data_IF_094509858851
#
_entry.id   IF_094509858851
#
_cell.length_a   1.000
_cell.length_b   1.000
_cell.length_c   1.000
_cell.angle_alpha   90.00
_cell.angle_beta   90.00
_cell.angle_gamma   90.00
#
_symmetry.space_group_name_H-M   'P 1'
#
loop_
_entity.id
_entity.type
_entity.pdbx_description
1 polymer ?
#
# COMPACT_ATOMS: atom_id res chain seq x y z
N UNK A 1 1.60 -18.11 -10.81
CA UNK A 1 0.53 -18.45 -10.05
C UNK A 1 1.18 -19.61 -8.95
N UNK A 2 1.67 -21.06 -9.31
CA UNK A 2 2.54 -21.94 -8.57
C UNK A 2 3.72 -21.15 -7.62
N UNK A 3 4.72 -19.91 -8.32
CA UNK A 3 5.13 -19.85 -7.43
C UNK A 3 5.13 -18.82 -6.16
N UNK A 4 3.82 -17.97 -6.21
CA UNK A 4 3.08 -17.65 -4.97
C UNK A 4 3.14 -18.03 -4.01
N UNK A 5 2.18 -19.30 -4.50
CA UNK A 5 1.79 -20.32 -3.32
C UNK A 5 3.43 -21.03 -2.59
N UNK A 6 4.36 -21.09 -3.53
CA UNK A 6 5.40 -22.07 -2.40
C UNK A 6 6.33 -20.48 -1.68
N UNK A 7 6.34 -19.66 -2.45
CA UNK A 7 6.86 -18.89 -1.43
C UNK A 7 6.29 -17.89 -0.10
N UNK A 8 4.88 -17.98 -0.34
CA UNK A 8 4.59 -17.82 0.66
C UNK A 8 4.20 -18.98 1.79
N UNK A 9 3.99 -19.99 1.41
CA UNK A 9 3.87 -21.53 2.04
C UNK A 9 5.55 -21.39 2.70
N UNK A 10 6.45 -21.22 2.29
CA UNK A 10 7.84 -21.18 3.26
C UNK A 10 7.87 -19.89 3.94
N UNK A 11 7.64 -18.89 3.76
CA UNK A 11 7.51 -17.62 4.53
C UNK A 11 6.49 -17.69 5.54
N UNK A 12 5.47 -18.31 5.66
CA UNK A 12 4.31 -18.57 6.86
C UNK A 12 4.76 -19.80 7.30
N UNK A 13 5.74 -20.63 7.36
CA UNK A 13 6.22 -21.88 7.69
C UNK A 13 7.66 -21.56 8.81
N UNK A 14 8.21 -20.40 8.63
CA UNK A 14 9.11 -19.83 9.49
C UNK A 14 8.89 -19.42 10.70
N UNK A 15 8.37 -18.67 10.57
CA UNK A 15 7.85 -17.85 12.01
C UNK A 15 6.80 -19.04 12.79
N UNK A 16 5.95 -19.69 11.92
CA UNK A 16 5.48 -20.80 12.45
C UNK A 16 5.81 -21.99 13.51
N UNK A 17 7.26 -22.33 12.97
CA UNK A 17 8.16 -23.52 13.20
C UNK A 17 8.54 -22.68 14.21
N UNK A 18 9.00 -21.34 14.27
CA UNK A 18 9.80 -20.74 15.53
C UNK A 18 8.77 -20.68 16.69
N UNK A 19 7.52 -20.78 16.64
CA UNK A 19 6.39 -20.24 17.58
C UNK A 19 6.07 -21.34 18.37
N UNK A 20 6.19 -22.66 17.61
CA UNK A 20 5.97 -23.67 18.21
C UNK A 20 6.73 -24.54 18.71
N UNK A 21 8.16 -24.14 18.46
CA UNK A 21 9.72 -24.67 18.85
C UNK A 21 9.61 -23.71 20.04
N UNK A 22 9.80 -21.99 20.38
CA UNK A 22 9.73 -21.49 21.51
C UNK A 22 8.49 -22.28 22.49
N UNK A 23 7.04 -22.40 21.97
CA UNK A 23 5.89 -22.84 22.81
C UNK A 23 6.36 -24.13 23.52
N UNK A 24 7.13 -25.16 22.95
CA UNK A 24 7.26 -26.71 23.31
C UNK A 24 8.77 -26.54 23.99
N UNK A 25 9.36 -25.26 24.19
CA UNK A 25 10.03 -25.26 25.16
C UNK A 25 9.99 -24.56 26.73
N UNK A 26 8.74 -23.81 26.43
CA UNK A 26 7.78 -23.48 27.36
C UNK A 26 7.27 -24.63 28.43
N UNK A 27 6.72 -25.31 27.29
CA UNK A 27 5.75 -26.57 27.79
C UNK A 27 6.97 -27.58 28.23
N UNK A 28 7.66 -27.99 28.24
CA UNK A 28 8.65 -29.11 28.52
C UNK A 28 9.86 -28.33 29.78
N UNK A 29 9.96 -27.86 29.74
CA UNK A 29 10.76 -26.67 30.93
C UNK A 29 9.70 -26.02 31.70
N UNK A 30 9.15 -26.53 32.64
CA UNK A 30 7.92 -25.71 33.33
C UNK A 30 9.28 -24.75 34.61
N UNK A 31 10.52 -25.48 34.93
CA UNK A 31 11.38 -24.86 36.12
C UNK A 31 12.03 -23.98 35.32
N UNK A 32 11.89 -23.76 34.24
CA UNK A 32 12.89 -22.53 33.74
C UNK A 32 12.87 -21.46 34.17
N UNK A 33 14.24 -20.47 34.29
CA UNK A 33 14.45 -19.20 34.91
C UNK A 33 13.21 -18.22 34.30
N UNK A 34 13.07 -17.27 35.26
CA UNK A 34 11.61 -16.14 35.00
C UNK A 34 12.32 -15.99 33.76
N UNK A 35 13.47 -15.01 33.33
CA UNK A 35 13.79 -13.76 32.53
C UNK A 35 13.88 -15.01 31.30
N UNK A 36 14.52 -16.30 31.55
CA UNK A 36 14.11 -17.19 29.57
C UNK A 36 12.99 -17.23 29.37
N UNK A 37 12.10 -17.42 29.93
CA UNK A 37 10.25 -17.89 30.58
C UNK A 37 9.88 -16.70 29.50
N UNK A 38 9.93 -15.15 30.10
CA UNK A 38 9.49 -13.87 29.79
C UNK A 38 10.47 -13.80 28.47
N UNK A 39 11.75 -14.42 28.21
CA UNK A 39 12.25 -13.86 26.16
C UNK A 39 11.74 -14.84 25.76
N UNK A 40 11.58 -16.17 25.78
CA UNK A 40 10.78 -17.17 24.94
C UNK A 40 9.41 -16.57 24.84
N UNK A 41 8.45 -16.55 25.64
CA UNK A 41 7.10 -15.95 25.45
C UNK A 41 7.10 -14.79 24.75
N UNK A 42 8.07 -13.15 24.86
CA UNK A 42 8.25 -12.35 23.51
C UNK A 42 8.40 -12.70 22.53
N UNK A 43 9.56 -13.62 22.50
CA UNK A 43 9.76 -14.25 20.62
C UNK A 43 8.62 -14.71 19.97
N UNK A 44 8.04 -15.55 20.60
CA UNK A 44 7.24 -16.50 20.48
C UNK A 44 5.81 -15.42 20.08
N UNK A 45 5.25 -14.53 21.35
CA UNK A 45 4.35 -13.24 20.71
C UNK A 45 4.82 -12.59 19.26
N UNK A 46 6.07 -12.34 19.13
CA UNK A 46 6.75 -11.50 18.17
C UNK A 46 6.37 -12.34 16.47
N UNK A 47 6.99 -13.25 16.69
CA UNK A 47 6.65 -14.42 15.69
C UNK A 47 4.75 -14.67 15.47
N UNK A 48 3.92 -14.25 16.35
CA UNK A 48 2.56 -14.38 15.92
C UNK A 48 2.16 -13.28 15.35
N UNK A 49 2.57 -12.11 16.12
CA UNK A 49 2.18 -11.09 15.40
C UNK A 49 2.55 -11.12 13.71
N UNK A 50 4.11 -11.54 13.60
CA UNK A 50 4.29 -11.48 12.49
C UNK A 50 3.86 -12.44 11.74
N UNK A 51 3.28 -13.36 11.62
CA UNK A 51 2.24 -14.34 11.08
C UNK A 51 1.31 -13.94 10.70
N UNK A 52 0.72 -13.32 11.70
CA UNK A 52 -0.92 -12.65 11.38
C UNK A 52 -0.82 -11.67 10.25
N UNK A 53 0.48 -10.50 10.17
CA UNK A 53 1.13 -9.67 9.12
C UNK A 53 0.45 -10.10 7.89
N UNK A 54 1.37 -11.51 7.68
CA UNK A 54 1.61 -12.49 6.42
C UNK A 54 0.41 -12.34 5.92
N UNK A 55 -0.20 -13.57 7.07
CA UNK A 55 -1.40 -13.78 6.31
C UNK A 55 -2.73 -12.36 5.87
N UNK A 56 -2.48 -11.87 6.77
CA UNK A 56 -2.97 -10.45 6.09
C UNK A 56 -2.63 -9.89 4.57
N UNK A 57 -1.43 -9.76 4.38
CA UNK A 57 -0.62 -9.70 3.08
C UNK A 57 -1.17 -10.57 2.23
N UNK A 58 -1.39 -11.63 2.63
CA UNK A 58 -1.78 -12.84 1.45
C UNK A 58 -3.08 -13.08 0.82
N UNK A 59 -3.58 -12.94 2.09
CA UNK A 59 -5.46 -12.14 1.81
C UNK A 59 -5.88 -10.93 0.71
N UNK A 60 -4.97 -10.42 0.64
CA UNK A 60 -4.94 -8.88 0.39
C UNK A 60 -4.30 -9.35 -0.76
N UNK A 61 -3.50 -9.78 -1.40
CA UNK A 61 -2.67 -10.16 -2.47
C UNK A 61 -4.02 -11.24 -3.98
N UNK A 62 -4.20 -12.13 -2.61
CA UNK A 62 -5.49 -13.10 -3.10
C UNK A 62 -6.68 -12.23 -3.95
N UNK A 63 -6.95 -11.44 -2.88
CA UNK A 63 -8.30 -10.34 -3.29
C UNK A 63 -7.85 -9.47 -4.24
N UNK A 64 -6.89 -8.83 -4.25
CA UNK A 64 -6.28 -8.24 -5.87
C UNK A 64 -5.57 -8.32 -7.05
N UNK A 65 -5.56 -10.45 -6.92
CA UNK A 65 -5.44 -10.79 -7.88
C UNK A 65 -6.89 -11.51 -8.76
N UNK A 66 -7.90 -11.61 -7.97
CA UNK A 66 -8.71 -12.07 -8.19
C UNK A 66 -10.20 -11.02 -8.76
N UNK A 67 -9.74 -10.54 -9.99
CA UNK A 67 -10.73 -9.12 -10.74
C UNK A 67 -11.91 -9.18 -10.18
N UNK A 68 -12.05 -7.18 -10.01
CA UNK A 68 -13.05 -7.14 -9.63
C UNK A 68 -13.16 -6.05 -8.35
N UNK A 69 -11.73 -5.25 -7.81
CA UNK A 69 -12.03 -4.50 -6.89
C UNK A 69 -13.20 -3.67 -7.24
N UNK A 70 -14.32 -3.45 -6.54
CA UNK A 70 -14.91 -2.28 -6.89
C UNK A 70 -14.17 -1.50 -5.75
N UNK A 71 -14.13 -0.04 -6.13
CA UNK A 71 -14.14 0.83 -5.48
C UNK A 71 -15.43 1.43 -4.73
N UNK A 72 -14.81 1.83 -3.54
CA UNK A 72 -16.38 2.25 -2.72
C UNK A 72 -15.82 3.86 -2.63
N UNK A 73 -15.41 5.01 -3.69
CA UNK A 73 -15.06 5.98 -3.59
C UNK A 73 -16.10 6.64 -2.82
N UNK A 74 -15.57 8.29 -2.29
CA UNK A 74 -16.27 8.91 -0.93
C UNK A 74 -15.03 10.46 -1.13
N UNK A 75 -15.62 11.50 -1.05
CA UNK A 75 -14.55 12.65 -0.99
C UNK A 75 -13.58 12.88 0.53
N UNK A 76 -12.56 12.26 0.30
CA UNK A 76 -11.29 12.34 1.38
C UNK A 76 -11.12 13.58 1.49
N UNK A 77 -10.60 14.44 3.19
CA UNK A 77 -9.81 15.01 3.30
C UNK A 77 -8.36 14.36 3.42
N UNK A 78 -7.15 14.96 2.34
CA UNK A 78 -6.05 13.99 2.56
C UNK A 78 -5.09 14.72 3.68
N UNK A 79 -5.22 15.41 4.05
CA UNK A 79 -4.82 16.37 5.14
C UNK A 79 -4.86 15.54 6.50
N UNK A 80 -6.32 15.37 6.71
CA UNK A 80 -6.56 14.57 7.97
C UNK A 80 -6.53 13.37 7.62
N UNK A 81 -6.25 12.78 6.52
CA UNK A 81 -5.86 11.08 6.49
C UNK A 81 -4.35 11.49 6.91
N UNK A 82 -3.63 11.83 6.17
CA UNK A 82 -1.85 11.53 6.61
C UNK A 82 -1.53 12.03 7.75
N UNK A 83 -2.06 13.15 8.52
CA UNK A 83 -1.86 13.13 9.52
C UNK A 83 -2.33 12.49 10.93
N UNK A 84 -3.64 11.62 10.41
CA UNK A 84 -3.90 10.42 11.74
C UNK A 84 -2.80 9.28 11.29
N UNK A 85 -2.44 8.84 9.85
CA UNK A 85 -2.06 7.33 9.72
C UNK A 85 -0.10 8.42 10.23
N UNK A 86 0.03 9.33 10.65
CA UNK A 86 1.28 9.70 11.17
C UNK A 86 1.54 9.70 12.45
N UNK A 87 0.24 9.72 13.11
CA UNK A 87 -0.29 9.99 14.49
C UNK A 87 -0.15 8.11 14.91
N UNK A 88 -0.93 7.06 14.13
CA UNK A 88 -1.23 6.05 14.34
C UNK A 88 0.00 5.53 14.51
N UNK A 89 1.35 5.93 14.19
CA UNK A 89 2.73 5.04 13.44
C UNK A 89 3.93 5.63 14.85
N UNK A 90 3.30 6.74 15.66
CA UNK A 90 3.83 7.18 16.41
C UNK A 90 4.53 6.37 17.54
N UNK A 91 4.51 5.60 17.68
CA UNK A 91 5.05 4.66 18.82
C UNK A 91 6.05 3.76 17.90
N UNK A 92 5.92 3.66 17.57
CA UNK A 92 6.89 2.40 16.41
C UNK A 92 8.13 3.47 15.73
N UNK A 93 7.96 5.10 15.30
CA UNK A 93 8.56 6.14 15.16
C UNK A 93 9.87 6.19 16.23
N UNK A 94 9.01 6.65 17.58
CA UNK A 94 9.60 6.93 18.97
C UNK A 94 10.75 5.52 18.92
N UNK A 95 10.44 4.11 19.17
CA UNK A 95 11.48 2.88 18.83
C UNK A 95 12.08 2.72 18.31
N UNK A 96 12.24 3.65 17.21
CA UNK A 96 13.51 3.36 16.09
C UNK A 96 14.01 4.67 16.23
N UNK A 97 13.46 6.08 17.00
CA UNK A 97 13.70 7.25 17.39
C UNK A 97 14.30 7.91 15.72
N UNK A 98 12.84 8.05 15.14
CA UNK A 98 12.42 8.29 13.98
C UNK A 98 11.50 9.81 14.22
N UNK A 99 11.48 10.83 13.92
CA UNK A 99 10.28 11.57 13.53
C UNK A 99 9.76 11.90 12.29
N UNK A 100 8.28 12.03 12.52
CA UNK A 100 7.68 12.54 11.37
C UNK A 100 6.48 14.03 11.21
N UNK A 101 7.55 14.72 10.03
CA UNK A 101 6.76 15.48 9.91
C UNK A 101 5.73 15.84 8.35
N UNK A 102 4.72 16.52 8.54
CA UNK A 102 3.60 16.23 7.77
C UNK A 102 3.16 17.60 7.23
N UNK A 103 3.47 17.85 5.67
CA UNK A 103 3.42 19.54 5.06
C UNK A 103 2.68 19.10 3.78
N UNK A 104 1.27 19.68 4.32
CA UNK A 104 0.35 19.25 3.52
C UNK A 104 -0.69 20.42 3.46
N UNK A 105 -0.53 21.31 1.58
CA UNK A 105 -1.58 22.33 1.08
C UNK A 105 -2.70 22.34 1.46
N UNK A 106 -3.21 23.16 2.61
CA UNK A 106 -4.64 23.04 2.94
C UNK A 106 -5.58 22.60 1.60
N UNK A 107 -7.08 22.55 2.04
CA UNK A 107 -8.26 21.94 1.29
C UNK A 107 -7.67 20.71 0.19
N UNK A 108 -7.02 20.02 -0.08
CA UNK A 108 -6.34 18.68 -0.76
C UNK A 108 -7.64 17.73 -0.35
N UNK A 109 -8.58 18.09 -1.44
CA UNK A 109 -9.58 16.95 -1.40
C UNK A 109 -9.44 16.19 -2.71
N UNK A 110 -9.29 14.63 -2.19
CA UNK A 110 -9.75 13.77 -3.80
C UNK A 110 -11.13 12.85 -3.13
N UNK A 111 -11.32 12.61 -4.55
CA UNK A 111 -12.16 11.08 -4.65
C UNK A 111 -11.69 9.89 -4.91
N UNK A 112 -11.30 8.77 -3.61
CA UNK A 112 -11.61 7.87 -3.75
C UNK A 112 -11.94 7.11 -2.41
N UNK A 113 -11.26 5.77 -2.25
CA UNK A 113 -12.14 4.48 -1.38
C UNK A 113 -10.87 4.75 -0.35
N UNK A 114 -11.62 5.12 1.21
CA UNK A 114 -10.38 5.63 1.93
C UNK A 114 -9.83 4.30 2.65
N UNK A 115 -10.25 3.10 2.91
CA UNK A 115 -9.63 2.35 3.45
C UNK A 115 -8.27 1.75 2.82
N UNK A 116 -8.67 1.84 1.08
CA UNK A 116 -7.51 1.41 0.36
C UNK A 116 -6.28 2.29 0.16
N UNK A 117 -6.87 4.09 -0.04
CA UNK A 117 -5.98 4.82 -0.09
C UNK A 117 -5.16 4.75 1.39
N UNK A 118 -5.85 4.75 2.98
CA UNK A 118 -4.93 4.87 4.30
C UNK A 118 -3.92 3.49 4.21
N UNK A 119 -4.33 2.38 3.15
CA UNK A 119 -3.64 1.24 2.96
C UNK A 119 -2.10 1.38 2.35
N UNK A 120 -2.54 2.27 1.31
CA UNK A 120 -1.39 2.99 -0.05
C UNK A 120 -0.16 3.46 0.94
N UNK A 121 -1.03 4.92 1.70
CA UNK A 121 0.50 5.30 2.57
C UNK A 121 0.73 4.52 3.70
N UNK A 122 0.28 3.86 4.81
CA UNK A 122 0.43 3.15 5.76
C UNK A 122 1.53 2.33 5.07
N UNK A 123 1.47 1.26 4.14
CA UNK A 123 2.81 0.41 3.40
C UNK A 123 3.62 1.31 2.91
N UNK A 124 3.91 2.76 2.54
CA UNK A 124 5.50 3.16 2.10
C UNK A 124 5.41 4.23 3.49
N UNK A 125 4.77 4.30 4.33
CA UNK A 125 5.08 4.63 5.73
C UNK A 125 6.18 3.65 6.53
N UNK A 126 5.08 1.97 6.57
CA UNK A 126 6.09 1.43 6.94
C UNK A 126 7.64 1.01 6.29
N UNK A 127 7.58 0.98 4.88
CA UNK A 127 8.78 1.02 4.70
C UNK A 127 9.72 1.99 4.41
N UNK A 128 9.20 3.30 4.08
CA UNK A 128 9.99 4.17 5.08
C UNK A 128 10.52 4.18 6.56
N UNK A 129 10.08 3.91 7.23
CA UNK A 129 10.07 3.52 8.62
C UNK A 129 11.43 1.99 8.57
N UNK A 130 10.82 1.48 8.02
CA UNK A 130 12.07 0.14 8.04
C UNK A 130 13.42 0.47 7.31
N UNK A 131 13.77 1.30 6.17
CA UNK A 131 14.74 1.74 5.54
C UNK A 131 15.41 2.81 6.26
N UNK A 132 14.87 3.76 7.18
CA UNK A 132 15.40 5.25 7.69
C UNK A 132 16.40 4.49 8.68
N UNK A 133 17.35 5.88 8.30
CA UNK A 133 18.31 5.55 9.30
C UNK A 133 17.97 6.50 10.95
N UNK A 134 18.19 6.15 11.91
CA UNK A 134 18.21 6.46 12.94
C UNK A 134 17.92 7.55 13.31
N UNK A 135 17.90 8.38 14.24
CA UNK A 135 17.76 9.69 14.73
C UNK A 135 17.69 11.01 13.50
N UNK A 136 16.65 9.88 12.43
CA UNK A 136 16.23 11.43 11.24
C UNK A 136 14.87 11.70 11.02
N UNK A 137 14.53 12.16 10.75
CA UNK A 137 13.04 12.42 10.13
C UNK A 137 12.77 11.73 8.37
N UNK A 138 11.38 11.44 8.90
CA UNK A 138 10.08 10.74 7.93
C UNK A 138 9.52 12.16 7.66
N UNK A 139 9.44 13.36 6.13
CA UNK A 139 8.74 14.23 5.90
C UNK A 139 7.74 13.68 5.08
N UNK A 140 6.48 14.28 4.94
CA UNK A 140 5.44 13.58 4.33
C UNK A 140 4.99 15.09 3.31
N UNK A 141 4.89 15.20 2.18
CA UNK A 141 4.53 16.52 1.44
C UNK A 141 3.58 16.29 0.71
N UNK A 142 2.23 17.11 0.68
CA UNK A 142 1.52 17.19 -0.41
C UNK A 142 0.62 18.44 -1.00
N UNK A 143 0.72 18.01 -1.88
CA UNK A 143 0.43 19.66 -3.02
C UNK A 143 -0.56 19.17 -4.23
N UNK A 144 -1.11 20.25 -4.82
CA UNK A 144 -1.68 20.56 -6.32
C UNK A 144 -0.45 20.54 -7.48
N UNK A 145 -0.81 19.82 -8.25
CA UNK A 145 0.53 19.98 -9.04
C UNK A 145 -0.59 19.59 -10.74
N UNK A 146 -0.36 20.11 -11.77
CA UNK A 146 -1.01 20.26 -13.11
C UNK A 146 -2.30 19.26 -12.97
N UNK A 147 -2.85 19.83 -12.11
CA UNK A 147 -4.74 19.75 -12.02
C UNK A 147 -4.57 18.29 -10.91
N UNK A 148 -3.39 17.57 -10.63
CA UNK A 148 -3.37 16.26 -9.71
C UNK A 148 -2.50 16.45 -8.53
N UNK A 149 -2.95 15.56 -7.42
CA UNK A 149 -2.33 15.76 -6.11
C UNK A 149 -1.43 15.30 -6.06
N UNK A 150 0.20 15.33 -5.59
CA UNK A 150 1.53 14.88 -5.24
C UNK A 150 1.92 14.65 -4.52
N UNK A 151 1.55 13.76 -3.45
CA UNK A 151 2.09 13.47 -2.29
C UNK A 151 3.57 12.37 -2.40
N UNK A 152 4.02 13.48 -1.64
CA UNK A 152 5.92 12.80 -1.19
C UNK A 152 6.18 12.11 -0.20
N UNK A 153 6.46 10.94 -0.28
CA UNK A 153 7.05 10.59 1.41
C UNK A 153 8.85 10.37 1.42
N UNK A 154 9.50 11.13 2.58
CA UNK A 154 11.09 11.55 2.00
C UNK A 154 11.60 10.28 3.19
N UNK A 155 12.25 10.09 2.98
CA UNK A 155 13.01 9.50 4.35
C UNK A 155 14.94 9.42 4.03
N UNK A 156 15.23 9.58 4.98
CA UNK A 156 17.24 9.36 5.08
C UNK A 156 17.48 7.73 4.71
N UNK A 157 17.95 7.40 4.35
CA UNK A 157 17.96 5.48 3.82
C UNK A 157 19.36 5.41 3.05
N UNK A 158 19.85 4.09 3.13
CA UNK A 158 20.79 3.48 1.92
C UNK A 158 20.34 3.93 0.42
N UNK A 159 21.17 4.10 -0.58
CA UNK A 159 20.91 4.65 -2.17
C UNK A 159 19.85 3.25 -2.63
N UNK A 160 18.73 3.13 -2.73
CA UNK A 160 18.45 2.37 -3.76
C UNK A 160 18.61 2.24 -5.40
N UNK A 161 19.53 1.49 -5.83
CA UNK A 161 20.49 1.47 -7.26
C UNK A 161 19.48 1.86 -8.50
N UNK A 162 19.84 2.71 -9.30
CA UNK A 162 18.53 2.72 -10.18
C UNK A 162 17.74 2.10 -11.03
N UNK A 163 18.36 0.98 -11.40
CA UNK A 163 18.00 -0.48 -12.07
C UNK A 163 16.96 -0.75 -11.30
N UNK A 164 16.83 -1.09 -9.82
CA UNK A 164 16.13 -1.41 -9.01
C UNK A 164 14.42 -0.40 -8.75
N UNK A 165 14.67 0.67 -9.09
CA UNK A 165 14.13 1.71 -8.64
C UNK A 165 12.18 1.38 -9.11
N UNK A 166 11.75 0.83 -10.04
CA UNK A 166 10.59 -0.01 -10.57
C UNK A 166 10.34 -1.30 -10.13
N UNK A 167 11.59 -2.26 -9.94
CA UNK A 167 11.46 -3.54 -9.60
C UNK A 167 10.77 -3.37 -8.35
N UNK A 168 11.19 -2.40 -7.63
CA UNK A 168 11.11 -2.88 -5.83
C UNK A 168 9.42 -2.47 -5.91
N UNK A 169 8.54 -2.04 -6.83
CA UNK A 169 7.06 -2.31 -6.70
C UNK A 169 6.48 -3.76 -7.45
N UNK A 170 7.59 -5.05 -7.78
CA UNK A 170 7.36 -5.99 -8.16
C UNK A 170 6.97 -7.13 -6.70
N UNK A 171 5.77 -7.51 -7.00
CA UNK A 171 5.72 -8.92 -5.68
C UNK A 171 6.97 -9.75 -5.21
N UNK A 172 6.91 -9.59 -4.18
CA UNK A 172 8.21 -10.36 -3.48
C UNK A 172 9.77 -9.35 -3.80
N UNK A 173 9.32 -8.78 -4.55
CA UNK A 173 10.95 -8.03 -4.59
C UNK A 173 11.49 -7.30 -3.27
N UNK A 174 12.92 -7.19 -3.18
CA UNK A 174 13.81 -7.14 -2.02
C UNK A 174 15.51 -7.09 -2.24
N UNK A 175 15.07 -5.58 -2.11
CA UNK A 175 16.77 -4.64 -2.71
C UNK A 175 18.00 -5.84 -1.72
N UNK A 176 17.60 -5.90 -0.48
CA UNK A 176 18.51 -7.06 0.36
C UNK A 176 18.24 -8.66 0.17
N UNK A 177 19.01 -9.47 -0.41
CA UNK A 177 18.74 -10.76 -0.56
C UNK A 177 19.42 -11.59 0.78
N UNK A 178 18.70 -10.65 1.93
CA UNK A 178 18.87 -11.06 3.21
C UNK A 178 17.84 -11.76 3.97
N UNK A 179 17.64 -12.69 3.26
CA UNK A 179 15.65 -13.49 4.13
C UNK A 179 15.95 -13.16 5.88
N UNK A 180 17.05 -12.97 6.51
CA UNK A 180 17.49 -13.01 7.73
C UNK A 180 17.26 -11.73 8.74
N UNK A 181 17.27 -10.50 8.38
CA UNK A 181 16.72 -9.32 9.13
C UNK A 181 15.31 -9.02 9.33
N UNK A 182 15.37 -9.24 10.94
CA UNK A 182 13.62 -8.72 11.19
C UNK A 182 12.66 -7.75 11.00
N UNK A 183 13.06 -6.56 10.12
CA UNK A 183 12.71 -5.89 9.65
C UNK A 183 12.13 -5.44 8.09
N UNK A 184 11.73 -6.79 8.04
CA UNK A 184 11.26 -6.51 5.82
C UNK A 184 9.99 -7.19 6.38
N UNK A 185 8.63 -6.76 5.40
CA UNK A 185 7.52 -7.34 5.15
C UNK A 185 7.92 -8.30 3.87
N UNK A 186 6.89 -9.26 3.39
CA UNK A 186 6.88 -10.15 2.69
C UNK A 186 6.88 -9.83 1.43
N UNK A 187 7.80 -8.35 1.13
CA UNK A 187 7.77 -7.85 -0.26
C UNK A 187 6.60 -7.68 -1.20
N UNK A 188 5.51 -7.09 -0.55
CA UNK A 188 4.34 -6.93 -1.18
C UNK A 188 3.89 -5.75 -0.67
N UNK A 189 3.74 -4.97 -0.02
CA UNK A 189 3.29 -3.99 0.70
C UNK A 189 3.46 -2.99 -0.42
N UNK A 190 4.71 -2.32 -1.02
CA UNK A 190 4.53 -1.46 -2.42
C UNK A 190 4.17 -1.86 -3.34
N UNK A 191 3.79 -3.29 -3.68
CA UNK A 191 2.90 -3.87 -5.01
C UNK A 191 1.67 -3.82 -4.77
N UNK A 192 0.93 -3.76 -3.66
CA UNK A 192 -0.08 -3.79 -3.26
C UNK A 192 -0.43 -2.30 -3.16
N UNK A 193 0.51 -0.86 -3.20
CA UNK A 193 -0.17 0.29 -2.89
C UNK A 193 0.12 0.86 -4.45
N UNK A 194 1.02 0.41 -5.26
CA UNK A 194 1.21 0.23 -6.66
C UNK A 194 -0.70 0.14 -7.24
N UNK A 195 -0.36 -0.84 -7.21
CA UNK A 195 -2.07 -1.33 -7.79
C UNK A 195 -3.39 -0.61 -7.19
N UNK A 196 -3.20 -0.34 -6.14
CA UNK A 196 -4.26 0.83 -5.32
C UNK A 196 -4.27 1.91 -6.06
N UNK A 197 -3.03 2.56 -6.22
CA UNK A 197 -2.89 3.96 -6.57
C UNK A 197 -3.59 4.11 -8.79
N UNK A 198 -2.74 2.47 -9.40
CA UNK A 198 -3.17 2.73 -10.37
C UNK A 198 -4.78 2.72 -10.84
N UNK A 199 -5.52 1.59 -9.41
CA UNK A 199 -6.90 1.51 -9.54
C UNK A 199 -7.78 2.90 -9.42
N UNK A 200 -6.98 4.12 -8.75
CA UNK A 200 -7.64 5.39 -8.60
C UNK A 200 -7.06 6.04 -9.49
N UNK A 201 -6.90 5.56 -10.99
CA UNK A 201 -6.70 6.27 -11.77
C UNK A 201 -4.91 7.05 -11.82
N UNK A 202 -4.59 7.13 -10.55
CA UNK A 202 -3.32 7.35 -10.52
C UNK A 202 -1.69 6.58 -10.98
N UNK A 203 -0.84 6.94 -10.37
CA UNK A 203 0.51 6.57 -10.41
C UNK A 203 1.65 6.80 -8.95
N UNK A 204 2.23 5.76 -8.79
CA UNK A 204 3.27 5.83 -7.97
C UNK A 204 4.88 5.48 -8.57
N UNK A 205 5.71 6.11 -8.23
CA UNK A 205 7.57 6.34 -8.27
C UNK A 205 8.38 6.45 -7.46
N UNK A 206 9.18 5.78 -7.06
CA UNK A 206 10.30 5.66 -6.83
C UNK A 206 11.77 7.01 -6.95
N UNK A 207 11.87 7.43 -6.33
CA UNK A 207 13.62 8.49 -6.84
C UNK A 207 14.27 7.69 -5.45
N UNK A 208 15.62 7.84 -5.51
CA UNK A 208 16.52 7.87 -4.27
C UNK A 208 17.62 8.04 -4.96
N UNK A 209 18.65 9.09 -3.95
CA UNK A 209 19.86 9.29 -4.42
C UNK A 209 20.70 9.06 -3.07
N UNK A 210 22.19 8.87 -3.01
CA UNK A 210 23.05 9.03 -2.28
C UNK A 210 22.82 8.57 -0.55
N UNK A 211 21.43 9.58 0.49
CA UNK A 211 21.42 9.34 1.64
C UNK A 211 19.79 9.52 1.66
N UNK A 212 18.93 9.57 0.30
CA UNK A 212 17.99 9.92 0.29
C UNK A 212 16.75 9.28 -0.47
N UNK A 213 15.50 8.20 -0.19
CA UNK A 213 14.50 7.48 -0.90
C UNK A 213 13.19 8.95 -0.41
N UNK A 214 12.58 8.86 -1.81
CA UNK A 214 11.19 9.14 -2.14
C UNK A 214 10.46 8.50 -3.06
N UNK A 215 9.07 8.19 -1.93
CA UNK A 215 8.01 7.98 -2.60
C UNK A 215 7.12 8.78 -3.04
N UNK A 216 6.51 8.74 -4.63
CA UNK A 216 6.00 9.82 -5.24
C UNK A 216 4.64 9.14 -5.71
N UNK A 217 3.30 9.38 -4.90
CA UNK A 217 2.23 9.22 -5.80
C UNK A 217 1.41 10.36 -6.57
N UNK A 218 0.73 10.35 -6.61
CA UNK A 218 0.31 10.80 -7.69
C UNK A 218 -1.25 10.40 -8.35
N UNK A 219 -2.44 11.41 -7.69
CA UNK A 219 -3.70 11.15 -7.78
C UNK A 219 -4.44 11.64 -8.11
N UNK A 220 -5.72 11.82 -9.00
CA UNK A 220 -6.62 13.04 -9.58
C UNK A 220 -6.97 13.46 -8.69
N UNK A 221 -7.09 14.80 -8.80
CA UNK A 221 -7.56 15.94 -7.54
C UNK A 221 -9.23 15.74 -8.21
N UNK A 222 -10.20 15.97 -7.13
CA UNK A 222 -11.37 15.39 -7.28
C UNK A 222 -11.90 16.58 -8.44
N UNK A 223 -11.56 17.51 -8.87
CA UNK A 223 -11.99 18.37 -9.86
C UNK A 223 -11.83 17.63 -11.17
N UNK A 224 -10.58 16.92 -11.25
CA UNK A 224 -10.21 16.07 -12.57
C UNK A 224 -11.58 15.00 -12.47
N UNK A 225 -11.50 14.35 -11.38
CA UNK A 225 -12.63 13.12 -11.45
C UNK A 225 -14.40 13.34 -11.92
N UNK A 226 -14.50 14.74 -11.21
CA UNK A 226 -15.63 14.49 -11.80
C UNK A 226 -15.81 15.48 -13.48
N UNK A 227 -14.66 15.67 -13.62
CA UNK A 227 -14.66 16.15 -15.28
C UNK A 227 -14.89 15.07 -16.22
N UNK A 228 -14.11 14.06 -15.71
CA UNK A 228 -13.82 12.65 -16.53
C UNK A 228 -15.44 11.76 -16.33
N UNK A 229 -16.03 11.69 -15.37
CA UNK A 229 -17.28 11.14 -15.40
C UNK A 229 -18.66 12.31 -15.81
N UNK A 230 -18.67 13.57 -15.80
CA UNK A 230 -19.14 14.37 -17.01
C UNK A 230 -18.95 14.10 -18.15
N UNK A 231 -18.04 13.73 -18.66
CA UNK A 231 -17.55 13.64 -20.26
C UNK A 231 -17.89 12.21 -20.66
N UNK A 232 -18.18 11.15 -20.19
CA UNK A 232 -18.40 9.56 -19.77
C UNK A 232 -20.11 9.80 -20.42
N UNK A 233 -20.24 10.37 -19.28
CA UNK A 233 -22.55 10.10 -19.03
C UNK A 233 -22.99 11.09 -20.71
N UNK A 234 -21.81 12.32 -20.75
CA UNK A 234 -22.26 12.42 -22.18
C UNK A 234 -21.96 11.66 -23.47
N UNK A 235 -20.87 11.13 -23.27
CA UNK A 235 -20.64 10.03 -24.48
C UNK A 235 -21.46 9.15 -24.23
N UNK A 236 -22.29 8.66 -23.36
CA UNK A 236 -23.11 7.41 -23.34
C UNK A 236 -24.51 7.93 -23.60
N UNK A 237 -24.80 9.44 -23.40
CA UNK A 237 -26.06 9.81 -24.07
C UNK A 237 -26.47 10.17 -25.43
N UNK A 238 -25.37 10.34 -25.54
CA UNK A 238 -25.36 10.85 -27.34
C UNK A 238 -25.24 9.10 -28.19
N UNK A 239 -24.53 8.37 -27.53
CA UNK A 239 -24.64 6.98 -28.03
C UNK A 239 -26.48 6.42 -28.34
N UNK A 240 -26.93 6.72 -26.99
CA UNK A 240 -28.52 6.42 -26.92
C UNK A 240 -29.31 6.55 -27.96
N UNK A 241 -29.19 8.41 -28.09
CA UNK A 241 -29.55 9.17 -28.73
C UNK A 241 -29.27 8.61 -30.61
N UNK A 242 -28.51 8.33 -30.65
CA UNK A 242 -27.63 7.96 -32.06
C UNK A 242 -28.41 6.47 -32.27
N UNK A 243 -28.48 5.67 -31.53
CA UNK A 243 -29.48 4.28 -31.71
C UNK A 243 -31.02 4.33 -31.96
N UNK A 244 -31.60 5.20 -31.52
CA UNK A 244 -32.63 5.43 -31.49
C UNK A 244 -32.92 6.49 -32.69
N UNK A 245 -32.12 7.25 -33.83
CA UNK A 245 -32.60 7.38 -34.59
C UNK A 245 -32.00 6.65 -35.55
N UNK A 246 -32.08 5.18 -35.59
CA UNK A 246 -31.82 4.66 -36.81
C UNK A 246 -33.07 3.39 -36.72
N UNK A 247 -33.80 3.53 -35.62
CA UNK A 247 -35.05 2.51 -35.61
C UNK A 247 -35.83 2.94 -36.63
N UNK A 248 -36.60 4.31 -36.68
CA UNK A 248 -37.73 4.78 -37.55
C UNK A 248 -37.85 4.78 -38.56
N UNK A 249 -36.75 4.26 -39.84
CA UNK A 249 -37.57 4.21 -41.16
C UNK A 249 -37.45 2.92 -41.44
N UNK A 250 -38.74 2.20 -41.35
CA UNK A 250 -39.35 0.94 -41.27
C UNK A 250 -39.68 1.07 -42.64
N UNK A 251 -39.96 0.77 -44.04
CA UNK A 251 -41.19 0.83 -45.15
C UNK A 251 -42.49 0.81 -45.14
N UNK A 252 -43.20 1.76 -45.50
CA UNK A 252 -44.08 1.07 -46.25
C UNK A 252 -44.56 0.58 -47.50
N UNK A 253 -44.87 -0.87 -46.87
CA UNK A 253 -44.98 -1.71 -48.86
C UNK A 253 -46.93 -1.11 -49.06
N UNK A 254 -47.38 -0.82 -49.97
CA UNK A 254 -48.47 -0.62 -50.58
C UNK A 254 -48.94 -2.11 -50.83
N UNK A 255 -49.94 -2.47 -50.68
CA UNK A 255 -50.73 -4.02 -50.98
C UNK A 255 -51.49 -3.40 -52.41
N UNK A 256 -51.54 -4.26 -53.86
CA UNK A 256 -52.74 -3.73 -54.31
C UNK A 256 -52.93 -5.51 -54.34
#
# INVERSE_FOLDING_TARGET
KNDLVLFLAHDLKTPLTSIVAYLTMLEDHPDMPEEERKAYTHIALEKSIRLGELINEFFDITRYNLQNIELEPVEIDLTMMLEQLADELYGVLQEKKLTCEVDVEEDLMIYGDPDKLARVFDNILRNAIAYCYADTEIRIEAKMKDGDIEITFTNAGDKIPGDMLQTIFEKFYRVDGSRSTGTGGAGLGLAIAKQIVELHGGRILAKSDDNRTQFVVTLPSKEKTEQKEGSEDEVHTHRRLAFRGKAGRGKRVQSK
#
